data_IF_579039933595
#
_entry.id   IF_579039933595
#
_cell.length_a   1.000
_cell.length_b   1.000
_cell.length_c   1.000
_cell.angle_alpha   90.00
_cell.angle_beta   90.00
_cell.angle_gamma   90.00
#
_symmetry.space_group_name_H-M   'P 1'
#
loop_
_entity.id
_entity.type
_entity.pdbx_description
1 polymer ?
#
# COMPACT_ATOMS: atom_id res chain seq x y z
N UNK A 1 29.22 14.05 -28.91
CA UNK A 1 28.52 14.47 -27.57
C UNK A 1 27.49 14.99 -27.49
N UNK A 2 26.84 15.45 -27.98
CA UNK A 2 25.53 15.77 -27.65
C UNK A 2 24.30 14.24 -27.60
N UNK A 3 24.27 13.76 -28.48
CA UNK A 3 23.57 12.46 -28.65
C UNK A 3 24.13 11.66 -27.25
N UNK A 4 25.26 11.37 -26.90
CA UNK A 4 25.98 10.64 -25.28
C UNK A 4 25.17 11.65 -24.20
N UNK A 5 24.97 12.92 -24.10
CA UNK A 5 24.73 13.39 -23.00
C UNK A 5 23.22 13.38 -23.20
N UNK A 6 22.37 13.40 -24.17
CA UNK A 6 20.91 12.78 -24.61
C UNK A 6 20.78 11.48 -23.72
N UNK A 7 21.78 10.50 -23.30
CA UNK A 7 21.33 9.33 -23.42
C UNK A 7 21.68 9.11 -22.23
N UNK A 8 22.78 9.44 -21.49
CA UNK A 8 23.24 9.89 -20.35
C UNK A 8 21.99 10.66 -19.27
N UNK A 9 21.22 11.59 -19.98
CA UNK A 9 20.38 12.39 -19.15
C UNK A 9 19.16 11.74 -18.94
N UNK A 10 18.43 11.01 -20.46
CA UNK A 10 17.59 10.02 -20.14
C UNK A 10 17.73 8.92 -19.45
N UNK A 11 18.96 8.39 -18.89
CA UNK A 11 19.26 7.24 -17.75
C UNK A 11 19.06 7.62 -16.52
N UNK A 12 19.08 8.84 -16.16
CA UNK A 12 19.21 9.39 -15.00
C UNK A 12 17.84 9.65 -14.58
N UNK A 13 16.88 10.11 -15.31
CA UNK A 13 15.53 10.41 -14.98
C UNK A 13 14.35 9.72 -14.40
N UNK A 14 15.00 8.07 -15.10
CA UNK A 14 14.15 6.74 -14.86
C UNK A 14 14.64 6.29 -13.48
N UNK A 15 15.08 6.72 -12.65
CA UNK A 15 14.96 6.53 -11.23
C UNK A 15 14.23 6.79 -10.01
N UNK A 16 13.51 7.61 -10.37
CA UNK A 16 12.82 8.24 -9.05
C UNK A 16 11.27 7.04 -9.15
N UNK A 17 11.22 6.33 -9.13
CA UNK A 17 10.13 5.74 -8.34
C UNK A 17 10.12 5.88 -6.65
N UNK A 18 9.04 6.05 -5.96
CA UNK A 18 9.32 5.61 -4.74
C UNK A 18 7.83 5.07 -4.37
N UNK A 19 8.53 3.78 -4.52
CA UNK A 19 7.44 2.83 -4.06
C UNK A 19 8.13 2.13 -2.59
N UNK A 20 7.03 1.73 -1.97
CA UNK A 20 7.13 0.73 -0.26
C UNK A 20 7.07 -0.60 -1.06
N UNK A 21 8.41 -1.22 -0.15
CA UNK A 21 7.56 -2.94 -0.60
C UNK A 21 8.04 -2.84 0.88
N UNK A 22 7.88 -4.29 1.60
CA UNK A 22 7.90 -4.76 2.56
C UNK A 22 7.22 -5.69 2.60
N UNK A 23 7.83 -7.32 3.66
CA UNK A 23 7.10 -8.38 3.44
C UNK A 23 6.36 -8.53 5.04
N UNK A 24 4.78 -9.03 4.87
CA UNK A 24 4.01 -9.00 5.66
C UNK A 24 4.03 -10.63 5.83
N UNK A 25 4.02 -11.32 7.19
CA UNK A 25 4.20 -12.66 8.11
C UNK A 25 2.96 -13.10 7.97
N UNK A 26 2.44 -14.24 7.89
CA UNK A 26 1.17 -14.93 8.08
C UNK A 26 0.46 -13.97 9.14
N UNK A 27 -0.77 -14.00 9.22
CA UNK A 27 -1.71 -13.80 10.33
C UNK A 27 -1.18 -12.40 11.01
N UNK A 28 -0.37 -11.57 10.10
CA UNK A 28 -0.04 -10.15 10.99
C UNK A 28 -0.24 -8.87 10.16
N UNK A 29 -0.37 -7.88 10.93
CA UNK A 29 -0.56 -6.37 9.99
C UNK A 29 0.92 -5.95 10.02
N UNK A 30 1.08 -4.69 8.70
CA UNK A 30 1.83 -3.50 8.82
C UNK A 30 1.08 -2.39 8.10
N UNK A 31 1.22 -1.30 8.89
CA UNK A 31 0.42 -0.05 8.08
C UNK A 31 1.41 0.75 8.22
N UNK A 32 0.88 1.46 7.16
CA UNK A 32 1.96 3.01 6.40
C UNK A 32 1.04 4.18 7.09
N UNK A 33 1.77 5.04 7.62
CA UNK A 33 0.97 6.17 8.76
C UNK A 33 2.02 7.16 7.91
N UNK A 34 0.69 8.08 7.65
CA UNK A 34 1.02 9.51 6.66
C UNK A 34 0.11 10.68 7.40
N UNK A 35 0.52 11.67 6.84
CA UNK A 35 -0.34 12.76 7.23
C UNK A 35 -1.13 13.41 5.70
N UNK A 36 -2.24 14.15 5.67
CA UNK A 36 -2.99 14.75 4.58
C UNK A 36 -3.20 15.95 5.08
N UNK A 37 -3.09 16.63 4.44
CA UNK A 37 -4.14 18.32 4.21
C UNK A 37 -6.04 17.49 4.19
N UNK A 38 -6.36 18.61 4.22
CA UNK A 38 -7.95 18.93 4.36
C UNK A 38 -8.11 18.64 2.56
N UNK A 39 -9.11 18.14 1.84
CA UNK A 39 -9.65 18.28 0.39
C UNK A 39 -8.25 17.84 0.16
N UNK A 40 -7.54 17.40 0.35
CA UNK A 40 -6.33 16.53 -0.63
C UNK A 40 -6.77 14.98 -1.18
N UNK A 41 -6.78 14.56 -1.98
CA UNK A 41 -6.49 13.20 -2.45
C UNK A 41 -5.14 12.41 -2.46
N UNK A 42 -5.43 11.41 -1.72
CA UNK A 42 -3.98 10.69 -1.49
C UNK A 42 -4.38 9.51 -2.39
N UNK A 43 -3.68 9.36 -3.23
CA UNK A 43 -4.29 7.92 -4.22
C UNK A 43 -2.85 6.92 -4.32
N UNK A 44 -2.80 5.79 -4.64
CA UNK A 44 -1.72 4.75 -4.53
C UNK A 44 -2.14 3.31 -5.28
N UNK A 45 -1.01 2.92 -5.76
CA UNK A 45 -1.22 1.36 -5.93
C UNK A 45 -0.38 0.55 -5.76
N UNK A 46 -1.30 -0.77 -5.56
CA UNK A 46 -0.70 -1.90 -4.57
C UNK A 46 -0.48 -3.14 -5.67
N UNK A 47 0.16 -4.03 -4.74
CA UNK A 47 0.82 -4.83 -6.06
C UNK A 47 1.46 -6.53 -5.07
N UNK A 48 0.36 -7.58 -4.69
CA UNK A 48 0.34 -8.39 -3.55
C UNK A 48 1.29 -9.86 -3.96
N UNK A 49 2.25 -10.15 -3.67
CA UNK A 49 2.62 -11.85 -4.06
C UNK A 49 2.16 -12.83 -2.73
N UNK A 50 0.83 -13.28 -3.23
CA UNK A 50 0.66 -14.01 -1.92
C UNK A 50 1.27 -15.41 -1.82
N UNK A 51 1.37 -16.27 -0.71
CA UNK A 51 1.85 -17.74 -0.36
C UNK A 51 0.08 -18.58 -0.82
N UNK A 52 0.59 -19.62 -0.95
CA UNK A 52 -0.97 -20.79 -1.58
C UNK A 52 -1.65 -20.59 -0.03
N UNK A 53 -3.20 -20.07 -0.40
CA UNK A 53 -4.03 -19.97 0.83
C UNK A 53 -4.28 -18.84 1.81
N UNK A 54 -3.18 -17.87 1.39
CA UNK A 54 -3.08 -16.43 2.08
C UNK A 54 -4.20 -15.82 1.67
N UNK A 55 -5.14 -15.13 2.43
CA UNK A 55 -5.40 -13.75 1.77
C UNK A 55 -5.18 -12.84 2.57
N UNK A 56 -5.13 -11.57 1.71
CA UNK A 56 -4.81 -10.03 2.71
C UNK A 56 -5.79 -9.24 2.16
N UNK A 57 -6.22 -8.28 3.03
CA UNK A 57 -7.65 -7.53 3.10
C UNK A 57 -6.44 -5.87 3.17
N UNK A 58 -6.83 -4.90 2.82
CA UNK A 58 -6.89 -3.61 3.66
C UNK A 58 -7.57 -2.66 3.99
N UNK A 59 -7.26 -1.77 4.57
CA UNK A 59 -8.44 -0.61 5.28
C UNK A 59 -7.22 0.44 5.54
N UNK A 60 -7.74 1.82 5.46
CA UNK A 60 -7.73 2.89 5.63
C UNK A 60 -8.07 3.64 6.47
N UNK A 61 -7.58 4.09 7.42
CA UNK A 61 -8.55 4.60 8.97
C UNK A 61 -7.65 5.98 9.14
N UNK A 62 -8.24 6.94 9.41
CA UNK A 62 -8.25 8.33 10.20
C UNK A 62 -7.67 7.91 11.92
N UNK A 63 -7.12 8.95 12.54
CA UNK A 63 -7.03 9.09 13.56
C UNK A 63 -8.16 9.08 15.00
N UNK A 64 -9.63 9.23 14.17
CA UNK A 64 -10.59 8.36 14.89
C UNK A 64 -11.34 7.58 14.78
N UNK A 65 -10.35 6.69 13.56
CA UNK A 65 -11.03 4.79 13.73
C UNK A 65 -11.93 5.32 12.65
N UNK A 66 -12.25 6.17 11.62
CA UNK A 66 -13.18 6.16 10.61
C UNK A 66 -12.61 5.52 9.38
N UNK A 67 -13.42 4.41 8.68
CA UNK A 67 -12.87 3.77 7.60
C UNK A 67 -12.63 4.45 6.27
N UNK A 68 -11.96 4.90 5.86
CA UNK A 68 -12.03 6.07 4.67
C UNK A 68 -11.94 5.27 3.13
N UNK A 69 -11.40 3.73 3.28
CA UNK A 69 -11.41 2.91 2.25
C UNK A 69 -11.39 1.31 2.57
N UNK A 70 -11.68 0.06 2.26
CA UNK A 70 -10.97 -0.91 2.71
C UNK A 70 -11.34 -2.36 1.32
N UNK A 71 -10.75 -3.17 1.48
CA UNK A 71 -11.07 -4.31 0.49
C UNK A 71 -10.68 -5.41 1.03
N UNK A 72 -11.09 -6.39 0.84
CA UNK A 72 -10.82 -7.97 1.04
C UNK A 72 -10.48 -8.74 0.14
N UNK A 73 -9.50 -9.47 0.78
CA UNK A 73 -8.76 -10.87 -0.49
C UNK A 73 -8.41 -10.24 -1.72
N UNK A 74 -7.28 -9.01 -1.35
CA UNK A 74 -6.55 -8.30 -2.51
C UNK A 74 -5.43 -8.43 -3.00
N UNK A 75 -4.93 -8.10 -4.60
CA UNK A 75 -3.80 -8.99 -4.87
C UNK A 75 -3.41 -7.89 -5.62
N UNK A 76 -4.06 -7.05 -6.44
CA UNK A 76 -4.01 -5.63 -7.20
C UNK A 76 -4.76 -4.24 -7.16
N UNK A 77 -4.49 -3.51 -7.17
CA UNK A 77 -5.23 -2.39 -7.41
C UNK A 77 -4.32 -0.81 -6.84
N UNK A 78 -5.61 -0.12 -6.74
CA UNK A 78 -5.41 1.19 -6.70
C UNK A 78 -6.40 1.54 -5.30
N UNK A 79 -6.21 2.38 -4.30
CA UNK A 79 -7.16 3.16 -3.28
C UNK A 79 -7.08 4.56 -3.84
N UNK A 80 -8.16 5.20 -3.17
CA UNK A 80 -8.14 6.87 -3.64
C UNK A 80 -8.86 7.11 -2.50
N UNK A 81 -8.72 8.42 -1.32
CA UNK A 81 -9.66 8.78 -0.79
C UNK A 81 -8.68 10.14 -0.22
N UNK A 82 -9.81 10.74 0.56
CA UNK A 82 -9.80 12.14 0.54
C UNK A 82 -10.45 12.36 2.48
N UNK A 83 -9.78 13.68 2.60
CA UNK A 83 -10.57 14.04 4.12
C UNK A 83 -10.93 15.22 4.09
N UNK A 84 -12.13 15.86 4.41
CA UNK A 84 -12.53 17.50 4.80
C UNK A 84 -11.09 18.16 5.49
N UNK A 85 -10.37 17.48 6.31
CA UNK A 85 -9.93 18.25 7.49
C UNK A 85 -8.16 17.42 7.54
N UNK A 86 -7.03 18.06 7.99
CA UNK A 86 -6.15 17.45 8.20
C UNK A 86 -5.94 16.67 9.46
N UNK A 87 -5.71 16.17 8.35
CA UNK A 87 -5.55 14.32 9.64
C UNK A 87 -4.42 13.43 9.52
N UNK A 88 -3.98 12.46 10.27
CA UNK A 88 -3.23 11.21 9.51
C UNK A 88 -3.88 10.12 9.59
N UNK A 89 -3.40 9.54 8.94
CA UNK A 89 -4.24 8.62 8.23
C UNK A 89 -3.64 6.79 8.28
N UNK A 90 -3.81 5.51 8.46
CA UNK A 90 -3.08 4.44 8.62
C UNK A 90 -3.62 3.71 7.67
N UNK A 91 -2.70 3.25 6.32
CA UNK A 91 -3.12 2.18 5.47
C UNK A 91 -2.57 0.75 5.71
N UNK A 92 -3.21 -0.04 6.34
CA UNK A 92 -2.84 -1.65 6.82
C UNK A 92 -3.20 -2.63 5.59
N UNK A 93 -2.29 -3.57 5.77
CA UNK A 93 -2.52 -4.75 5.36
C UNK A 93 -2.24 -5.64 6.01
N UNK A 94 -3.47 -6.72 5.96
CA UNK A 94 -3.85 -7.73 6.92
C UNK A 94 -3.27 -8.71 6.44
N UNK A 95 -2.66 -10.12 6.92
CA UNK A 95 -2.41 -11.44 6.21
C UNK A 95 -3.72 -12.02 6.90
N UNK A 96 -4.56 -12.94 6.55
CA UNK A 96 -5.22 -14.15 6.83
C UNK A 96 -4.44 -15.76 6.57
N UNK A 97 -3.92 -16.39 7.01
CA UNK A 97 -3.76 -17.76 6.75
C UNK A 97 -4.74 -18.77 7.52
N UNK A 98 -5.49 -19.43 6.98
CA UNK A 98 -6.12 -20.46 7.98
C UNK A 98 -5.12 -21.74 8.92
N UNK A 99 -5.34 -21.59 9.80
CA UNK A 99 -4.92 -22.64 10.69
C UNK A 99 -4.97 -24.12 10.15
N UNK A 100 -3.82 -24.54 10.05
CA UNK A 100 -4.37 -25.84 9.61
C UNK A 100 -4.92 -27.02 10.37
N UNK A 101 -5.91 -27.16 10.59
CA UNK A 101 -6.76 -28.30 11.07
C UNK A 101 -5.88 -29.40 10.87
N UNK A 102 -4.85 -29.83 10.72
CA UNK A 102 -4.30 -30.86 10.79
C UNK A 102 -3.26 -30.82 12.21
N UNK A 103 -3.86 -30.39 13.58
CA UNK A 103 -3.19 -30.86 14.29
C UNK A 103 -3.62 -32.34 14.87
N UNK A 104 -2.83 -33.28 14.59
CA UNK A 104 -3.20 -34.95 14.78
C UNK A 104 -3.49 -35.78 16.00
#
# INVERSE_FOLDING_TARGET
MSILILVLFSSTVVLQTNAIMFRLAPNAQKCLRDEMHGNQIVAGEYEITKAPGQKIDYVVRDTKGHILAQKEDISKGKFSFTSELYDTFEICFISQVPSSKYDR
#
